data_IF_990171320618
#
_entry.id   IF_990171320618
#
_cell.length_a   1.000
_cell.length_b   1.000
_cell.length_c   1.000
_cell.angle_alpha   90.00
_cell.angle_beta   90.00
_cell.angle_gamma   90.00
#
_symmetry.space_group_name_H-M   'P 1'
#
loop_
_entity.id
_entity.type
_entity.pdbx_description
1 polymer ?
#
# COMPACT_ATOMS: atom_id res chain seq x y z
N UNK A 1 -12.37 12.31 -11.20
CA UNK A 1 -12.62 12.26 -11.02
C UNK A 1 -12.06 11.92 -11.12
N UNK A 2 -11.92 11.71 -11.32
CA UNK A 2 -11.93 11.62 -11.17
C UNK A 2 -11.32 11.90 -11.85
N UNK A 3 -11.02 11.42 -11.45
CA UNK A 3 -10.75 11.58 -11.00
C UNK A 3 -10.24 10.96 -11.10
N UNK A 4 -10.62 11.20 -10.98
CA UNK A 4 -10.36 10.47 -10.86
C UNK A 4 -9.55 10.10 -11.14
N UNK A 5 -9.90 10.42 -11.41
CA UNK A 5 -9.60 10.02 -11.09
C UNK A 5 -9.13 9.67 -11.19
N UNK A 6 -8.81 9.75 -11.66
CA UNK A 6 -8.23 9.52 -12.29
C UNK A 6 -8.28 9.60 -12.95
N UNK A 7 -8.69 10.18 -13.30
CA UNK A 7 -8.27 10.61 -13.98
C UNK A 7 -8.14 10.41 -14.44
N UNK A 8 -7.58 10.53 -14.75
CA UNK A 8 -7.41 10.45 -15.58
C UNK A 8 -6.56 10.43 -15.62
N UNK A 9 -6.45 10.66 -15.86
CA UNK A 9 -5.26 10.48 -16.58
C UNK A 9 -4.21 10.51 -15.80
N UNK A 10 -4.26 9.51 -15.61
CA UNK A 10 -3.25 9.82 -15.26
C UNK A 10 -2.59 9.38 -15.96
N UNK A 11 -1.90 10.12 -16.74
CA UNK A 11 -1.14 9.69 -17.64
C UNK A 11 -0.08 9.96 -17.98
N UNK A 12 0.01 9.11 -17.61
CA UNK A 12 1.24 9.12 -17.85
C UNK A 12 2.01 9.56 -19.19
N UNK A 13 2.83 11.01 -19.29
CA UNK A 13 2.53 11.30 -19.89
C UNK A 13 4.27 10.19 -20.54
N UNK A 14 4.27 10.30 -21.47
CA UNK A 14 4.91 9.21 -22.59
C UNK A 14 5.16 8.38 -21.67
N UNK A 15 4.00 7.91 -21.10
CA UNK A 15 3.84 6.71 -20.91
C UNK A 15 5.07 6.71 -19.86
N UNK A 16 5.40 7.34 -18.86
CA UNK A 16 6.23 6.81 -18.40
C UNK A 16 5.50 7.59 -16.79
N UNK A 17 5.54 6.59 -16.16
CA UNK A 17 5.19 7.27 -15.01
C UNK A 17 6.38 7.25 -14.24
N UNK A 18 7.17 6.79 -14.24
CA UNK A 18 8.23 6.64 -13.84
C UNK A 18 8.16 6.05 -12.00
N UNK A 19 8.00 6.60 -11.38
CA UNK A 19 8.05 6.16 -10.13
C UNK A 19 6.43 5.66 -9.48
N UNK A 20 6.06 5.19 -8.77
CA UNK A 20 4.55 5.03 -8.10
C UNK A 20 5.11 4.88 -6.51
N UNK A 21 4.17 6.26 -5.97
CA UNK A 21 4.74 6.37 -4.42
C UNK A 21 3.22 5.81 -4.10
N UNK A 22 3.56 4.93 -2.68
CA UNK A 22 2.03 4.18 -2.21
C UNK A 22 1.85 5.58 -0.67
N UNK A 23 0.86 5.62 -0.09
CA UNK A 23 0.80 5.91 1.35
C UNK A 23 1.65 5.02 1.96
N UNK A 24 2.32 6.11 3.01
CA UNK A 24 3.49 5.11 4.28
C UNK A 24 2.17 5.06 5.11
N UNK A 25 2.62 4.10 6.11
CA UNK A 25 2.18 3.83 7.46
C UNK A 25 2.98 3.46 8.31
N UNK A 26 2.36 3.16 10.02
CA UNK A 26 3.15 2.31 10.53
C UNK A 26 2.41 1.27 10.89
N UNK A 27 3.44 0.38 11.51
CA UNK A 27 1.48 -0.47 12.27
C UNK A 27 0.61 -0.40 12.74
N UNK A 28 0.93 0.92 13.60
CA UNK A 28 -0.37 1.12 14.58
C UNK A 28 -1.15 2.48 13.82
N UNK A 29 -0.66 2.75 12.72
CA UNK A 29 -1.37 4.07 11.81
C UNK A 29 -2.02 3.70 10.53
N UNK A 30 -2.06 2.70 9.95
CA UNK A 30 -2.10 1.88 8.79
C UNK A 30 -3.62 1.60 9.54
N UNK A 31 -4.62 2.08 7.98
CA UNK A 31 -5.96 2.01 8.18
C UNK A 31 -6.46 0.94 8.11
N UNK A 32 -7.94 0.45 8.45
CA UNK A 32 -8.06 -0.87 8.43
C UNK A 32 -8.16 -1.15 7.01
N UNK A 33 -7.85 -2.79 6.69
CA UNK A 33 -7.22 -3.36 5.51
C UNK A 33 -8.32 -4.21 4.99
N UNK A 34 -9.51 -3.92 5.49
CA UNK A 34 -10.81 -4.71 5.04
C UNK A 34 -11.73 -3.41 4.32
N UNK A 35 -11.54 -2.17 5.27
CA UNK A 35 -12.27 -0.90 4.66
C UNK A 35 -11.40 -0.30 3.92
N UNK A 36 -9.97 -0.47 3.70
CA UNK A 36 -9.15 -0.35 2.27
C UNK A 36 -9.62 -1.21 0.71
N UNK A 37 -9.91 -2.03 1.39
CA UNK A 37 -10.38 -3.18 0.40
C UNK A 37 -9.06 -4.06 -0.59
N UNK A 38 -8.90 -5.63 -0.74
CA UNK A 38 -8.10 -5.93 -1.06
C UNK A 38 -7.41 -5.67 -2.52
N UNK A 39 -6.13 -5.62 -2.47
CA UNK A 39 -5.38 -5.39 -3.18
C UNK A 39 -5.07 -3.71 -3.19
N UNK A 40 -5.08 -3.21 -2.39
CA UNK A 40 -4.89 -1.99 -1.59
C UNK A 40 -3.00 -2.01 -1.49
N UNK A 41 -2.41 -0.82 -2.09
CA UNK A 41 -0.97 -0.92 -1.66
C UNK A 41 -0.43 0.25 -0.37
N UNK A 42 0.18 -0.52 0.44
CA UNK A 42 0.87 0.88 1.09
C UNK A 42 2.63 0.30 1.40
N UNK A 43 3.29 1.26 2.15
CA UNK A 43 4.35 1.34 2.38
C UNK A 43 4.24 1.19 3.87
N UNK A 44 4.88 0.15 5.03
CA UNK A 44 4.70 0.41 6.24
C UNK A 44 5.78 0.48 6.73
N UNK A 45 6.39 1.18 7.49
CA UNK A 45 7.91 1.93 8.05
C UNK A 45 8.23 0.68 8.87
N UNK A 46 7.41 0.36 9.55
CA UNK A 46 7.86 -1.04 10.31
C UNK A 46 7.43 -2.28 10.62
N UNK A 47 6.74 -2.54 9.40
CA UNK A 47 5.79 -3.80 9.28
C UNK A 47 6.55 -5.09 8.98
N UNK A 48 7.57 -4.96 8.64
CA UNK A 48 8.40 -6.54 8.72
C UNK A 48 9.34 -6.56 9.90
N UNK A 49 9.25 -6.63 11.08
CA UNK A 49 9.25 -6.82 12.40
C UNK A 49 10.32 -5.54 13.12
N UNK A 50 9.69 -4.72 12.60
CA UNK A 50 10.46 -3.17 13.06
C UNK A 50 11.10 -2.72 11.56
N UNK A 51 11.11 -3.74 10.34
CA UNK A 51 11.76 -2.75 9.61
C UNK A 51 10.63 -2.42 8.67
N UNK A 52 11.14 -1.83 7.44
CA UNK A 52 9.80 -1.04 6.36
C UNK A 52 10.38 -1.86 5.49
N UNK A 53 8.74 -1.93 5.23
CA UNK A 53 8.49 -3.47 4.05
C UNK A 53 6.76 -2.74 2.80
N UNK A 54 6.91 -2.82 1.86
CA UNK A 54 5.74 -2.95 1.13
C UNK A 54 4.58 -4.01 1.54
N UNK A 55 3.26 -3.17 1.87
CA UNK A 55 2.77 -4.41 1.84
C UNK A 55 0.91 -4.09 1.28
N UNK A 56 0.63 -5.44 1.19
CA UNK A 56 -0.35 -5.42 0.55
C UNK A 56 -1.95 -5.64 1.26
N UNK A 57 -3.43 -5.18 1.22
CA UNK A 57 -4.24 -5.46 1.94
C UNK A 57 -5.06 -6.92 1.30
N UNK A 58 -5.52 -7.57 1.70
CA UNK A 58 -6.17 -9.28 1.37
C UNK A 58 -7.58 -9.23 1.65
N UNK A 59 -7.85 -7.79 2.21
CA UNK A 59 -9.03 -7.65 2.71
C UNK A 59 -9.79 -8.01 4.14
N UNK A 60 -8.24 -8.44 4.41
CA UNK A 60 -8.96 -8.74 6.26
C UNK A 60 -8.11 -8.14 6.76
N UNK A 61 -6.51 -8.57 6.28
CA UNK A 61 -5.38 -8.25 6.94
C UNK A 61 -4.22 -7.36 6.30
N UNK A 62 -3.40 -6.87 6.73
CA UNK A 62 -2.60 -5.86 5.68
C UNK A 62 -1.24 -7.27 5.69
N UNK A 63 -0.80 -7.47 4.89
CA UNK A 63 -0.03 -8.65 4.51
C UNK A 63 1.68 -8.14 4.22
N UNK A 64 2.78 -8.69 4.18
CA UNK A 64 4.14 -8.24 4.34
C UNK A 64 4.01 -8.89 2.29
N UNK A 65 4.47 -7.99 1.76
CA UNK A 65 4.87 -8.47 0.05
C UNK A 65 6.00 -9.08 -0.03
N UNK A 66 6.83 -9.68 1.18
CA UNK A 66 7.92 -10.75 1.21
C UNK A 66 7.61 -11.65 1.25
N UNK A 67 6.87 -12.00 2.79
CA UNK A 67 6.52 -13.90 2.36
C UNK A 67 5.08 -13.95 2.96
N UNK A 68 4.13 -12.19 2.65
CA UNK A 68 2.84 -13.14 3.10
C UNK A 68 2.39 -12.44 4.35
N UNK A 69 2.99 -12.83 5.16
CA UNK A 69 2.80 -13.02 6.97
C UNK A 69 2.18 -11.49 6.96
N UNK A 70 1.11 -11.48 8.16
CA UNK A 70 0.87 -10.12 8.51
C UNK A 70 1.89 -9.27 8.98
N UNK A 71 2.16 -7.87 8.91
CA UNK A 71 2.81 -7.05 9.18
C UNK A 71 2.92 -7.09 10.54
N UNK A 72 3.87 -6.59 11.33
CA UNK A 72 4.50 -6.59 12.66
C UNK A 72 5.28 -5.84 13.00
N UNK A 73 4.95 -4.85 13.63
CA UNK A 73 6.23 -4.07 14.69
C UNK A 73 7.34 -5.02 15.15
N UNK A 74 7.46 -5.50 15.82
CA UNK A 74 8.27 -6.60 16.46
C UNK A 74 8.33 -7.97 15.97
#
# INVERSE_FOLDING_TARGET
>A
MASTTFSGPVTSTNGSIGDIVVPTYTVATAPSASDAGAGTLVYVSNGAAGAAILAFSDGTNWKRSDTGATISAA
#
